data_IF_863031468242
#
_entry.id   IF_863031468242
#
_cell.length_a   1.000
_cell.length_b   1.000
_cell.length_c   1.000
_cell.angle_alpha   90.00
_cell.angle_beta   90.00
_cell.angle_gamma   90.00
#
_symmetry.space_group_name_H-M   'P 1'
#
loop_
_entity.id
_entity.type
_entity.pdbx_description
1 polymer ?
#
# COMPACT_ATOMS: atom_id res chain seq x y z
N UNK A 1 52.83 11.45 18.57
CA UNK A 1 52.32 10.21 18.49
C UNK A 1 51.03 10.71 17.69
N UNK A 2 50.63 11.03 16.29
CA UNK A 2 49.58 11.67 15.60
C UNK A 2 48.00 11.28 15.71
N UNK A 3 47.49 11.94 16.63
CA UNK A 3 46.20 11.88 17.48
C UNK A 3 45.20 12.04 16.58
N UNK A 4 45.27 12.38 14.92
CA UNK A 4 44.60 13.00 14.10
C UNK A 4 43.71 11.73 13.34
N UNK A 5 44.01 10.33 13.67
CA UNK A 5 43.44 9.28 12.69
C UNK A 5 42.50 8.58 13.70
N UNK A 6 42.61 8.55 14.98
CA UNK A 6 41.39 7.99 15.68
C UNK A 6 40.12 8.90 16.23
N UNK A 7 39.82 10.43 15.37
CA UNK A 7 39.00 11.28 15.40
C UNK A 7 38.27 11.27 14.08
N UNK A 8 38.74 11.02 13.25
CA UNK A 8 38.16 10.36 11.87
C UNK A 8 37.56 9.22 11.54
N UNK A 9 37.71 7.79 12.35
CA UNK A 9 36.89 6.55 12.40
C UNK A 9 35.67 7.11 13.49
N UNK A 10 35.59 7.81 14.00
CA UNK A 10 34.72 8.55 14.91
C UNK A 10 33.36 9.13 14.40
N UNK A 11 33.81 9.43 13.03
CA UNK A 11 32.65 10.45 12.31
C UNK A 11 31.80 9.31 11.60
N UNK A 12 32.35 8.06 11.28
CA UNK A 12 32.04 6.95 10.54
C UNK A 12 30.93 6.48 11.23
N UNK A 13 30.92 6.10 12.27
CA UNK A 13 29.39 6.05 13.24
C UNK A 13 28.52 6.33 13.29
N UNK A 14 27.98 7.32 12.56
CA UNK A 14 26.89 8.28 12.84
C UNK A 14 25.92 8.57 12.32
N UNK A 15 25.79 7.61 11.20
CA UNK A 15 24.06 7.87 10.31
C UNK A 15 23.66 6.71 9.89
N UNK A 16 22.77 5.57 10.70
CA UNK A 16 21.78 5.13 10.07
C UNK A 16 20.59 5.69 9.91
N UNK A 17 21.00 6.13 8.51
CA UNK A 17 19.73 6.92 8.35
C UNK A 17 18.91 5.69 7.91
N UNK A 18 17.81 5.63 8.53
CA UNK A 18 16.57 4.36 7.98
C UNK A 18 15.60 5.25 6.66
N UNK A 19 16.13 4.76 5.29
CA UNK A 19 15.35 5.72 4.44
C UNK A 19 14.00 5.24 4.49
N UNK A 20 13.37 6.10 5.34
CA UNK A 20 12.02 5.99 5.01
C UNK A 20 11.24 6.55 3.60
N UNK A 21 10.58 4.85 3.06
CA UNK A 21 9.81 5.34 1.73
C UNK A 21 9.07 6.43 1.51
N UNK A 22 8.45 6.82 0.41
CA UNK A 22 8.00 7.96 0.01
C UNK A 22 6.62 7.43 -1.32
N UNK A 23 5.68 8.22 -0.90
CA UNK A 23 4.39 8.37 -1.67
C UNK A 23 4.45 9.87 -2.80
N UNK A 24 4.98 9.77 -4.13
CA UNK A 24 4.98 11.06 -4.97
C UNK A 24 3.63 10.55 -5.61
N UNK A 25 2.73 12.09 -5.27
CA UNK A 25 1.45 12.33 -6.44
C UNK A 25 2.07 13.33 -7.37
N UNK A 26 1.13 13.19 -8.42
CA UNK A 26 1.51 14.03 -9.48
C UNK A 26 1.43 15.62 -9.05
N UNK A 27 2.16 16.79 -8.74
CA UNK A 27 1.78 18.21 -8.60
C UNK A 27 1.52 18.15 -7.18
N UNK A 28 2.22 17.48 -6.59
CA UNK A 28 2.12 17.39 -4.76
C UNK A 28 3.58 16.88 -4.31
N UNK A 29 4.21 17.50 -3.51
CA UNK A 29 5.13 17.14 -2.63
C UNK A 29 5.26 15.82 -2.12
N UNK A 30 6.04 14.86 -1.82
CA UNK A 30 6.53 13.73 -1.24
C UNK A 30 5.77 13.49 -0.32
N UNK A 31 5.64 12.42 0.20
CA UNK A 31 4.94 11.93 1.46
C UNK A 31 5.64 10.71 2.11
N UNK A 32 5.57 11.49 3.38
CA UNK A 32 6.39 9.63 4.02
C UNK A 32 5.58 9.09 3.99
N UNK A 33 5.70 7.43 3.69
CA UNK A 33 5.08 6.27 3.63
C UNK A 33 5.64 5.09 4.18
N UNK A 34 4.82 4.05 3.98
CA UNK A 34 5.30 2.59 4.66
C UNK A 34 5.39 2.01 3.43
N UNK A 35 6.52 0.79 3.73
CA UNK A 35 6.77 -0.23 2.74
C UNK A 35 5.34 -0.73 2.10
N UNK A 36 6.08 -0.67 0.62
CA UNK A 36 4.70 -1.38 -0.05
C UNK A 36 4.44 -2.73 0.02
N UNK A 37 2.57 -2.83 0.63
CA UNK A 37 2.44 -4.06 0.99
C UNK A 37 2.10 -5.11 -0.40
N UNK A 38 2.41 -6.55 -0.44
CA UNK A 38 1.55 -6.82 -1.34
C UNK A 38 0.79 -7.65 -1.08
N UNK A 39 -0.22 -7.41 -1.17
CA UNK A 39 -1.74 -8.43 -0.52
C UNK A 39 -1.99 -9.15 -2.22
N UNK A 40 -2.59 -10.41 -1.76
CA UNK A 40 -2.97 -11.10 -2.37
C UNK A 40 -4.48 -10.99 -2.83
N UNK A 41 -4.91 -10.81 -4.29
CA UNK A 41 -6.10 -11.05 -4.57
C UNK A 41 -6.49 -11.95 -5.88
N UNK A 42 -6.82 -13.27 -5.44
CA UNK A 42 -7.25 -14.61 -5.64
C UNK A 42 -7.98 -14.36 -6.97
N UNK A 43 -8.66 -13.61 -6.72
CA UNK A 43 -10.16 -13.79 -8.30
C UNK A 43 -9.19 -12.59 -9.48
N UNK A 44 -7.97 -12.14 -9.29
CA UNK A 44 -7.71 -10.79 -9.71
C UNK A 44 -6.78 -11.88 -10.72
N UNK A 45 -7.35 -11.90 -12.37
CA UNK A 45 -6.49 -13.22 -12.95
C UNK A 45 -5.61 -12.64 -14.04
N UNK A 46 -4.88 -11.50 -13.81
CA UNK A 46 -3.77 -11.06 -14.61
C UNK A 46 -2.28 -11.05 -13.24
N UNK A 47 -2.18 -10.38 -12.05
CA UNK A 47 -1.50 -11.25 -11.10
C UNK A 47 -1.91 -11.75 -10.11
N UNK A 48 -3.34 -12.07 -9.99
CA UNK A 48 -3.36 -12.40 -8.28
C UNK A 48 -2.49 -11.20 -6.93
N UNK A 49 -2.42 -10.36 -7.18
CA UNK A 49 -1.74 -8.92 -6.69
C UNK A 49 -2.43 -7.89 -6.37
N UNK A 50 -2.43 -7.06 -5.19
CA UNK A 50 -2.91 -5.86 -5.29
C UNK A 50 -1.14 -4.95 -3.95
N UNK A 51 -1.01 -3.71 -4.15
CA UNK A 51 0.14 -3.23 -3.69
C UNK A 51 -0.33 -2.05 -3.05
N UNK A 52 0.18 -1.92 -1.98
CA UNK A 52 -0.72 -0.63 -0.78
C UNK A 52 0.43 -0.07 -0.03
N UNK A 53 0.20 0.93 -0.20
CA UNK A 53 1.36 1.70 0.58
C UNK A 53 0.52 2.92 1.21
N UNK A 54 0.53 3.36 2.86
CA UNK A 54 -0.02 4.22 3.40
C UNK A 54 0.82 5.52 3.59
N UNK A 55 0.20 6.84 3.41
CA UNK A 55 1.27 7.75 3.60
C UNK A 55 0.90 8.72 4.83
N UNK A 56 1.31 9.42 5.39
CA UNK A 56 0.57 10.36 6.46
C UNK A 56 0.93 12.02 5.47
N UNK A 57 -0.14 12.82 6.20
CA UNK A 57 -0.29 14.15 5.81
C UNK A 57 -0.12 14.71 7.09
N UNK A 58 -0.07 16.21 6.90
CA UNK A 58 -0.34 17.12 7.39
C UNK A 58 -2.03 17.54 8.02
N UNK A 59 -2.96 16.41 7.12
CA UNK A 59 -4.24 16.48 7.46
C UNK A 59 -5.12 14.97 7.59
N UNK A 60 -3.99 14.03 8.07
CA UNK A 60 -4.60 12.62 7.79
C UNK A 60 -3.31 11.95 7.52
N UNK A 61 -3.92 10.84 6.05
CA UNK A 61 -3.12 10.30 5.69
C UNK A 61 -3.54 9.74 3.85
N UNK A 62 -3.08 8.94 3.20
CA UNK A 62 -3.12 8.35 1.96
C UNK A 62 -3.08 7.03 1.91
N UNK A 63 -4.34 6.68 1.04
CA UNK A 63 -3.99 5.27 0.81
C UNK A 63 -3.65 5.36 -0.81
N UNK A 64 -2.53 4.64 -1.11
CA UNK A 64 -2.01 3.87 -2.49
C UNK A 64 -2.57 3.09 -2.86
N UNK A 65 -3.32 2.76 -4.12
CA UNK A 65 -3.94 0.92 -4.08
C UNK A 65 -3.23 0.94 -5.19
N UNK A 66 -2.57 -0.09 -5.87
CA UNK A 66 -1.74 -0.24 -7.20
C UNK A 66 -2.29 -1.70 -7.49
N UNK A 67 -2.41 -1.65 -8.86
CA UNK A 67 -2.59 -3.37 -9.43
C UNK A 67 -2.46 -3.50 -11.09
N UNK A 68 -1.81 -4.15 -11.34
CA UNK A 68 -1.61 -4.12 -13.02
C UNK A 68 -2.47 -4.38 -13.91
N UNK A 69 -2.47 -3.86 -14.99
CA UNK A 69 -3.90 -3.66 -15.79
C UNK A 69 -3.27 -3.87 -17.14
N UNK A 70 -4.42 -4.58 -17.95
CA UNK A 70 -3.69 -5.09 -19.46
C UNK A 70 -3.49 -4.14 -20.41
N UNK A 71 -4.10 -3.23 -20.16
CA UNK A 71 -3.99 -1.96 -20.93
C UNK A 71 -4.42 -0.28 -20.18
N UNK A 72 -4.38 0.52 -20.60
CA UNK A 72 -4.00 2.12 -20.06
C UNK A 72 -5.66 2.36 -19.80
N UNK A 73 -6.92 1.56 -20.46
CA UNK A 73 -8.07 1.73 -20.18
C UNK A 73 -9.02 1.34 -18.77
N UNK A 74 -8.07 0.52 -18.40
CA UNK A 74 -8.54 -0.01 -17.37
C UNK A 74 -8.30 0.61 -16.22
N UNK A 75 -8.99 0.88 -15.34
CA UNK A 75 -8.94 1.65 -13.87
C UNK A 75 -9.74 1.01 -12.72
N UNK A 76 -8.96 1.53 -11.66
CA UNK A 76 -9.40 1.19 -9.93
C UNK A 76 -10.75 2.06 -10.20
N UNK A 77 -12.00 1.38 -10.09
CA UNK A 77 -13.02 2.42 -10.09
C UNK A 77 -14.19 2.28 -9.24
N UNK A 78 -15.41 2.95 -8.68
CA UNK A 78 -16.29 2.67 -7.19
C UNK A 78 -14.99 3.33 -6.00
N UNK A 79 -15.79 3.21 -5.18
CA UNK A 79 -15.22 3.29 -3.99
C UNK A 79 -14.60 1.99 -3.74
N UNK A 80 -13.55 2.40 -2.47
CA UNK A 80 -12.56 1.59 -2.15
C UNK A 80 -12.93 1.23 -0.37
N UNK A 81 -12.93 0.14 -0.07
CA UNK A 81 -13.60 -0.15 1.39
C UNK A 81 -12.32 -1.20 2.09
N UNK A 82 -11.77 -0.54 2.82
CA UNK A 82 -10.40 -1.11 3.66
C UNK A 82 -11.45 -1.46 4.91
N UNK A 83 -11.52 -3.46 5.04
CA UNK A 83 -11.50 -3.89 6.14
C UNK A 83 -10.68 -4.32 7.32
N UNK A 84 -10.73 -3.95 8.36
CA UNK A 84 -10.03 -4.03 9.70
C UNK A 84 -10.06 -4.95 10.07
N UNK A 85 -8.67 -5.54 11.27
CA UNK A 85 -8.92 -6.92 11.64
C UNK A 85 -10.04 -7.27 12.91
N UNK A 86 -10.31 -5.94 13.09
CA UNK A 86 -11.84 -5.93 14.57
C UNK A 86 -12.98 -5.83 13.97
N UNK A 87 -13.36 -6.15 12.61
CA UNK A 87 -14.77 -5.70 11.76
C UNK A 87 -14.92 -4.94 11.31
N UNK A 88 -14.30 -3.73 11.64
CA UNK A 88 -14.52 -1.94 11.32
C UNK A 88 -14.36 -1.88 9.63
N UNK A 89 -14.94 -1.04 8.83
CA UNK A 89 -14.42 -0.76 7.84
C UNK A 89 -14.63 0.92 7.91
N UNK A 90 -13.83 0.95 6.48
CA UNK A 90 -13.16 2.89 6.55
C UNK A 90 -13.43 2.60 4.74
N UNK A 91 -14.38 3.40 4.88
CA UNK A 91 -15.09 3.59 3.42
C UNK A 91 -14.23 4.82 2.52
N UNK A 92 -13.57 4.57 1.44
CA UNK A 92 -12.46 5.63 1.06
C UNK A 92 -13.57 6.03 -0.29
N UNK A 93 -14.33 7.15 -0.30
CA UNK A 93 -15.03 7.16 -1.13
C UNK A 93 -14.81 8.46 -2.23
N UNK A 94 -13.91 9.02 -1.51
CA UNK A 94 -12.80 10.30 -2.11
C UNK A 94 -12.10 10.10 -3.68
N UNK A 95 -12.80 9.38 -4.56
CA UNK A 95 -11.73 9.17 -5.64
C UNK A 95 -10.90 10.92 -5.87
N UNK A 96 -9.49 10.45 -5.81
CA UNK A 96 -9.08 12.04 -6.07
C UNK A 96 -7.96 11.91 -7.27
N UNK A 97 -7.26 10.57 -7.22
CA UNK A 97 -6.34 10.39 -8.83
C UNK A 97 -6.69 9.09 -8.97
N UNK A 98 -6.51 9.29 -10.86
CA UNK A 98 -5.80 7.67 -10.84
C UNK A 98 -4.65 8.12 -12.32
N UNK A 99 -3.37 7.33 -11.56
CA UNK A 99 -2.03 7.25 -12.56
C UNK A 99 -2.06 6.43 -13.16
N UNK A 100 -2.17 6.48 -14.44
CA UNK A 100 -2.01 5.24 -15.44
C UNK A 100 -0.56 4.72 -15.89
N UNK A 101 0.42 3.75 -15.61
CA UNK A 101 1.76 4.24 -16.09
C UNK A 101 2.04 2.18 -16.18
N UNK A 102 2.94 1.95 -17.40
CA UNK A 102 3.62 0.58 -17.25
C UNK A 102 2.74 -0.76 -17.07
N UNK A 103 1.71 -0.37 -17.57
CA UNK A 103 0.87 -1.53 -17.44
C UNK A 103 0.27 -1.48 -15.84
N UNK A 104 0.07 -0.70 -15.29
CA UNK A 104 -0.34 -0.59 -13.89
C UNK A 104 -1.15 0.64 -13.59
N UNK A 105 -2.45 0.68 -12.99
CA UNK A 105 -2.85 1.49 -12.59
C UNK A 105 -3.26 1.72 -10.86
N UNK A 106 -2.91 2.90 -10.43
CA UNK A 106 -2.63 3.23 -9.63
C UNK A 106 -3.91 4.47 -8.63
N UNK A 107 -4.61 4.06 -7.47
CA UNK A 107 -5.03 5.16 -7.31
C UNK A 107 -4.84 5.82 -5.97
N UNK A 108 -5.66 7.08 -5.52
CA UNK A 108 -5.18 7.71 -4.10
C UNK A 108 -6.35 7.74 -3.63
N UNK A 109 -6.65 7.57 -2.42
CA UNK A 109 -7.44 8.08 -1.42
C UNK A 109 -7.00 8.76 -0.35
N UNK A 110 -7.74 9.06 0.70
CA UNK A 110 -7.62 10.08 1.38
C UNK A 110 -7.83 9.83 2.99
N UNK A 111 -7.62 9.76 3.67
CA UNK A 111 -7.83 9.12 5.29
C UNK A 111 -8.07 10.89 6.17
N UNK A 112 -8.48 10.25 6.98
CA UNK A 112 -8.81 11.46 7.76
C UNK A 112 -8.16 11.33 9.12
N UNK A 113 -7.47 12.25 9.92
CA UNK A 113 -6.93 12.17 10.81
C UNK A 113 -7.55 11.13 12.21
N UNK A 114 -9.04 10.74 12.10
CA UNK A 114 -8.93 9.81 12.89
C UNK A 114 -9.09 8.40 12.25
N UNK A 115 -9.04 8.15 11.30
CA UNK A 115 -9.20 6.62 10.52
C UNK A 115 -7.66 6.38 10.43
N UNK A 116 -6.95 7.34 10.16
CA UNK A 116 -5.46 7.03 10.68
C UNK A 116 -5.04 6.51 11.79
N UNK A 117 -5.63 7.54 12.99
CA UNK A 117 -5.52 6.54 14.44
C UNK A 117 -5.86 5.62 14.27
N UNK A 118 -7.12 4.79 13.73
CA UNK A 118 -7.46 3.74 14.01
C UNK A 118 -6.41 2.63 13.15
N UNK A 119 -6.45 3.00 12.26
CA UNK A 119 -5.16 2.23 11.38
C UNK A 119 -3.66 1.91 12.15
N UNK A 120 -3.57 2.80 13.12
CA UNK A 120 -2.49 2.68 13.73
C UNK A 120 -2.54 1.65 14.87
N UNK A 121 -3.90 1.17 15.16
CA UNK A 121 -3.93 0.60 16.45
C UNK A 121 -4.30 -0.93 15.70
N UNK A 122 -5.21 -0.80 14.77
CA UNK A 122 -5.94 -2.15 14.30
C UNK A 122 -5.28 -2.67 12.81
N UNK A 123 -4.87 -3.98 12.06
CA UNK A 123 -4.23 -4.10 11.29
C UNK A 123 -5.30 -3.88 9.84
N UNK A 124 -4.86 -3.78 9.21
CA UNK A 124 -5.67 -3.89 7.57
C UNK A 124 -6.12 -5.38 7.50
N UNK A 125 -7.24 -6.07 7.07
CA UNK A 125 -7.48 -7.29 6.93
C UNK A 125 -7.64 -7.68 5.58
N UNK A 126 -8.31 -6.70 4.88
CA UNK A 126 -8.42 -6.88 3.40
C UNK A 126 -9.02 -5.51 2.42
N UNK A 127 -9.05 -5.24 1.64
CA UNK A 127 -9.15 -4.14 0.61
C UNK A 127 -10.02 -4.65 -0.42
N UNK A 128 -11.77 -3.91 -0.21
CA UNK A 128 -12.13 -4.49 -1.86
C UNK A 128 -12.50 -3.16 -2.50
N UNK A 129 -12.24 -3.36 -3.82
CA UNK A 129 -12.23 -2.39 -4.55
C UNK A 129 -12.60 -2.81 -5.98
N UNK A 130 -13.16 -1.87 -7.00
CA UNK A 130 -13.68 -2.03 -8.16
C UNK A 130 -12.62 -2.05 -9.52
N UNK A 131 -12.62 -3.36 -10.72
CA UNK A 131 -11.68 -2.64 -11.64
C UNK A 131 -13.04 -2.44 -12.69
N UNK A 132 -12.62 -1.84 -13.97
CA UNK A 132 -13.80 -1.30 -14.71
C UNK A 132 -12.69 -1.16 -15.82
N UNK A 133 -12.81 -1.18 -17.36
CA UNK A 133 -12.20 -1.00 -18.71
C UNK A 133 -12.69 -1.40 -19.62
N UNK A 134 -12.49 -0.77 -21.11
CA UNK A 134 -12.86 -1.07 -21.83
C UNK A 134 -13.46 -2.81 -22.83
N UNK A 135 -14.71 -3.20 -22.71
CA UNK A 135 -14.85 -4.39 -23.11
C UNK A 135 -13.87 -4.95 -24.60
N UNK A 136 -13.45 -5.40 -24.54
CA UNK A 136 -12.32 -5.62 -26.26
C UNK A 136 -11.96 -6.90 -25.52
N UNK A 137 -12.43 -7.83 -26.93
CA UNK A 137 -11.66 -9.35 -26.97
C UNK A 137 -11.22 -10.28 -26.08
N UNK A 138 -10.77 -9.92 -25.33
CA UNK A 138 -9.45 -10.45 -24.23
C UNK A 138 -9.83 -10.83 -22.68
N UNK A 139 -11.17 -11.64 -22.12
CA UNK A 139 -11.24 -11.55 -20.86
C UNK A 139 -11.75 -10.63 -19.92
N UNK A 140 -12.92 -11.04 -19.60
CA UNK A 140 -13.40 -9.45 -18.91
C UNK A 140 -12.80 -9.69 -17.53
N UNK A 141 -12.01 -8.49 -17.39
CA UNK A 141 -11.45 -8.13 -15.70
C UNK A 141 -11.88 -6.81 -14.90
N UNK A 142 -13.19 -6.61 -15.54
CA UNK A 142 -14.23 -5.84 -14.67
C UNK A 142 -15.04 -6.45 -13.51
N UNK A 143 -14.83 -6.28 -12.47
CA UNK A 143 -15.63 -6.97 -11.53
C UNK A 143 -15.06 -5.89 -10.17
N UNK A 144 -15.62 -7.01 -9.22
CA UNK A 144 -15.21 -6.53 -7.36
C UNK A 144 -14.33 -7.32 -7.20
N UNK A 145 -13.34 -6.62 -6.98
CA UNK A 145 -12.01 -7.73 -5.97
C UNK A 145 -11.42 -7.39 -4.72
N UNK A 146 -11.13 -8.41 -3.72
CA UNK A 146 -10.76 -8.37 -2.58
C UNK A 146 -9.46 -8.79 -2.65
N UNK A 147 -8.64 -8.01 -2.42
CA UNK A 147 -7.15 -7.98 -2.05
C UNK A 147 -6.97 -8.35 -0.51
N UNK A 148 -6.42 -9.11 0.33
CA UNK A 148 -6.48 -9.83 1.45
C UNK A 148 -4.81 -10.11 1.85
N UNK A 149 -4.65 -9.19 3.46
CA UNK A 149 -3.76 -9.31 3.37
C UNK A 149 -3.26 -10.58 4.33
N UNK A 150 -2.36 -11.05 3.31
CA UNK A 150 -1.84 -12.21 3.13
C UNK A 150 -0.37 -11.83 2.29
N UNK A 151 0.66 -12.81 2.85
CA UNK A 151 2.16 -12.44 2.08
C UNK A 151 2.13 -13.91 1.04
N UNK A 152 1.79 -15.05 1.56
CA UNK A 152 1.58 -15.87 0.35
C UNK A 152 0.59 -16.80 0.42
N UNK A 153 0.25 -17.49 -0.36
CA UNK A 153 -0.69 -18.54 -0.63
C UNK A 153 -0.40 -19.74 -0.85
N UNK A 154 0.35 -20.15 -0.05
CA UNK A 154 0.99 -21.84 0.08
C UNK A 154 1.77 -21.49 1.24
N UNK A 155 0.95 -22.70 2.48
CA UNK A 155 2.09 -22.68 3.72
C UNK A 155 2.46 -24.07 3.75
N UNK A 156 3.42 -24.45 4.43
CA UNK A 156 4.16 -25.56 4.39
C UNK A 156 3.74 -26.30 6.21
N UNK A 157 3.08 -27.46 6.73
CA UNK A 157 2.86 -27.72 7.92
C UNK A 157 3.78 -27.20 9.14
N UNK A 158 5.43 -26.99 8.94
CA UNK A 158 6.18 -26.21 9.66
C UNK A 158 6.55 -24.71 9.91
N UNK A 159 5.60 -23.86 8.90
CA UNK A 159 5.97 -22.47 8.61
C UNK A 159 5.28 -21.69 10.15
N UNK A 160 6.34 -21.40 10.74
CA UNK A 160 6.22 -20.62 12.11
C UNK A 160 5.85 -19.23 11.65
N UNK A 161 6.71 -18.46 10.55
CA UNK A 161 6.50 -17.55 10.10
C UNK A 161 4.89 -16.40 9.98
N UNK A 162 4.93 -15.49 10.37
CA UNK A 162 3.58 -14.37 10.32
C UNK A 162 3.28 -14.71 9.32
N UNK A 163 2.03 -15.06 8.76
CA UNK A 163 2.04 -14.77 6.82
C UNK A 163 1.39 -13.72 6.51
N UNK A 164 1.09 -12.11 7.41
CA UNK A 164 0.33 -11.32 6.97
C UNK A 164 1.40 -10.11 7.70
N UNK A 165 1.16 -9.13 7.27
CA UNK A 165 1.69 -7.72 7.18
C UNK A 165 1.32 -6.82 8.36
N UNK A 166 2.44 -6.64 9.39
CA UNK A 166 2.19 -5.57 10.41
C UNK A 166 1.50 -4.55 10.36
N UNK A 167 0.53 -4.20 9.37
CA UNK A 167 0.37 -2.71 9.01
C UNK A 167 0.40 -1.16 10.19
N UNK A 168 -0.18 -1.83 11.43
CA UNK A 168 -0.42 -1.06 12.06
C UNK A 168 0.72 -0.62 13.04
N UNK A 169 1.63 -1.71 12.81
CA UNK A 169 3.46 -0.96 13.38
C UNK A 169 3.61 -0.35 12.14
N UNK A 170 3.54 -0.47 11.17
CA UNK A 170 4.68 0.00 10.07
C UNK A 170 3.46 1.64 10.13
N UNK A 171 2.46 1.73 10.30
CA UNK A 171 1.73 2.97 10.28
C UNK A 171 1.92 3.71 11.53
N UNK A 172 2.32 3.21 12.13
CA UNK A 172 2.70 3.82 13.67
C UNK A 172 3.84 4.81 13.66
N UNK A 173 4.74 4.27 13.18
CA UNK A 173 5.93 4.75 12.87
C UNK A 173 5.88 5.91 11.52
N UNK A 174 4.66 5.94 11.36
CA UNK A 174 4.22 7.27 10.61
C UNK A 174 4.47 8.61 11.16
#
# INVERSE_FOLDING_TARGET
MNLKLPFFLLFLLSTFATAQETISITGSKPYPATENFLFMCERYALTGEAYIQLAKTDKGGILKLTISTKNDSMKISGGVYVYLADGDVIACVDRNLNETTDGKTTTYYTFTPSEMSRLKKTNIQSIRFNVTGDLSKFGNLNGNYTAVNKKNYFSTTYGETIKTFDTAKQISVL
#
